data_IF_819702790079
#
_entry.id   IF_819702790079
#
_cell.length_a   1.000
_cell.length_b   1.000
_cell.length_c   1.000
_cell.angle_alpha   90.00
_cell.angle_beta   90.00
_cell.angle_gamma   90.00
#
_symmetry.space_group_name_H-M   'P 1'
#
loop_
_entity.id
_entity.type
_entity.pdbx_description
1 polymer ?
#
# COMPACT_ATOMS: atom_id res chain seq x y z
N UNK A 1 -6.51 3.89 10.52
CA UNK A 1 -5.44 4.50 9.22
C UNK A 1 -4.57 5.03 9.19
N UNK A 2 -3.53 4.79 8.58
CA UNK A 2 -2.37 5.10 8.86
C UNK A 2 -1.66 5.59 7.65
N UNK A 3 -1.02 6.99 7.11
CA UNK A 3 -0.85 7.48 6.08
C UNK A 3 0.62 7.47 5.91
N UNK A 4 1.34 6.67 5.10
CA UNK A 4 2.61 6.83 5.21
C UNK A 4 3.78 7.56 3.59
N UNK A 5 3.70 8.82 3.99
CA UNK A 5 4.26 9.66 2.51
C UNK A 5 5.73 9.58 2.91
N UNK A 6 6.68 8.94 2.87
CA UNK A 6 7.60 9.02 2.60
C UNK A 6 8.61 9.88 1.71
N UNK A 7 9.84 10.77 2.33
CA UNK A 7 10.78 11.30 1.46
C UNK A 7 11.51 10.55 0.91
N UNK A 8 12.09 9.56 1.27
CA UNK A 8 13.10 8.81 1.32
C UNK A 8 12.96 7.51 1.53
N UNK A 9 14.02 6.29 1.24
CA UNK A 9 13.68 4.94 1.34
C UNK A 9 14.10 4.71 2.85
N UNK A 10 12.98 4.26 4.08
CA UNK A 10 13.08 4.37 4.99
C UNK A 10 12.71 2.96 5.53
N UNK A 11 13.41 1.58 5.67
CA UNK A 11 12.68 0.70 6.26
C UNK A 11 12.49 0.48 7.44
N UNK A 12 12.91 1.72 8.66
CA UNK A 12 11.94 1.83 9.73
C UNK A 12 10.81 2.15 9.34
N UNK A 13 10.43 3.03 8.59
CA UNK A 13 9.20 3.69 8.82
C UNK A 13 8.08 2.40 7.80
N UNK A 14 8.80 1.88 7.29
CA UNK A 14 8.09 0.76 6.42
C UNK A 14 7.42 -0.34 7.53
N UNK A 15 8.16 -0.72 8.55
CA UNK A 15 8.78 -1.48 9.57
C UNK A 15 7.13 -1.22 10.27
N UNK A 16 7.45 -0.24 10.59
CA UNK A 16 6.38 0.58 11.28
C UNK A 16 4.50 0.60 11.27
N UNK A 17 4.33 0.95 9.42
CA UNK A 17 3.15 0.55 9.16
C UNK A 17 2.94 -0.87 8.70
N UNK A 18 3.91 -1.57 8.71
CA UNK A 18 3.34 -2.73 8.24
C UNK A 18 2.97 -3.69 9.59
N UNK A 19 3.80 -3.14 10.93
CA UNK A 19 3.14 -3.60 11.94
C UNK A 19 1.99 -2.99 12.46
N UNK A 20 1.08 -1.80 11.91
CA UNK A 20 -0.19 -1.19 11.83
C UNK A 20 -0.68 -2.08 11.18
N UNK A 21 -0.52 -2.43 9.85
CA UNK A 21 -1.01 -3.69 8.97
C UNK A 21 -1.48 -4.74 9.74
N UNK A 22 -0.76 -5.17 9.99
CA UNK A 22 -0.70 -6.90 11.23
C UNK A 22 -1.75 -6.43 12.08
N UNK A 23 -1.79 -5.69 12.95
CA UNK A 23 -2.22 -4.96 14.27
C UNK A 23 -3.69 -5.00 13.71
N UNK A 24 -4.11 -4.76 12.44
CA UNK A 24 -5.46 -4.39 11.85
C UNK A 24 -5.79 -2.96 10.95
N UNK A 25 -4.93 -2.25 10.96
CA UNK A 25 -5.23 -0.78 10.23
C UNK A 25 -4.84 -1.06 8.95
N UNK A 26 -5.82 -0.24 8.25
CA UNK A 26 -5.63 0.25 7.22
C UNK A 26 -4.72 1.25 6.41
N UNK A 27 -3.48 1.07 5.68
CA UNK A 27 -2.73 1.88 5.39
C UNK A 27 -2.07 2.55 3.92
N UNK A 28 -2.16 3.47 4.15
CA UNK A 28 -2.07 4.41 2.60
C UNK A 28 -0.83 4.80 2.61
N UNK A 29 0.11 4.05 1.29
CA UNK A 29 1.05 4.38 1.24
C UNK A 29 1.58 5.42 -0.01
N UNK A 30 1.78 6.37 0.09
CA UNK A 30 2.04 7.61 -0.57
C UNK A 30 3.47 7.69 -0.87
N UNK A 31 4.00 6.97 -2.71
CA UNK A 31 5.18 7.16 -2.72
C UNK A 31 5.52 8.36 -4.04
N UNK A 32 4.70 9.28 -3.77
CA UNK A 32 4.44 10.59 -5.36
C UNK A 32 6.55 11.07 -4.75
N UNK A 33 6.72 11.20 -3.65
CA UNK A 33 8.14 11.96 -3.48
C UNK A 33 8.93 10.74 -3.41
N UNK A 34 9.25 9.61 -3.81
CA UNK A 34 10.62 8.78 -4.23
C UNK A 34 10.85 8.73 -5.32
N UNK A 35 11.54 7.99 -5.45
CA UNK A 35 12.42 7.58 -7.10
C UNK A 35 11.67 6.57 -7.13
N UNK A 36 11.76 6.05 -9.13
CA UNK A 36 11.02 5.06 -9.13
C UNK A 36 11.40 3.32 -8.16
N UNK A 37 12.68 3.74 -8.65
CA UNK A 37 13.60 2.19 -8.02
C UNK A 37 13.19 2.17 -6.49
N UNK A 38 13.58 3.19 -5.38
CA UNK A 38 12.69 3.27 -4.40
C UNK A 38 11.59 2.95 -3.83
N UNK A 39 10.23 3.57 -4.85
CA UNK A 39 8.90 3.23 -4.94
C UNK A 39 8.88 1.47 -5.02
N UNK A 40 9.51 1.06 -5.47
CA UNK A 40 9.68 -0.53 -6.45
C UNK A 40 9.97 -1.34 -5.16
N UNK A 41 10.86 -1.07 -4.49
CA UNK A 41 11.62 -1.54 -3.08
C UNK A 41 10.31 -1.40 -2.25
N UNK A 42 9.74 -0.64 -1.92
CA UNK A 42 8.68 -0.49 -0.74
C UNK A 42 7.52 -1.27 -0.82
N UNK A 43 7.07 -1.31 -2.38
CA UNK A 43 6.16 -1.76 -3.15
C UNK A 43 6.27 -2.92 -2.89
N UNK A 44 7.40 -3.81 -3.29
CA UNK A 44 7.49 -4.95 -3.25
C UNK A 44 7.83 -5.72 -1.75
N UNK A 45 8.22 -4.80 -1.00
CA UNK A 45 8.08 -5.42 0.49
C UNK A 45 6.48 -5.43 1.37
N UNK A 46 5.85 -4.12 0.95
CA UNK A 46 4.37 -4.09 1.24
C UNK A 46 3.47 -5.21 0.91
N UNK A 47 4.10 -5.63 -0.56
CA UNK A 47 3.34 -6.80 -1.51
C UNK A 47 3.28 -7.56 -0.37
N UNK A 48 4.95 -8.23 0.29
CA UNK A 48 4.83 -9.30 0.56
C UNK A 48 4.35 -9.42 2.04
N UNK A 49 4.29 -8.23 2.65
CA UNK A 49 3.27 -7.94 4.04
C UNK A 49 1.89 -8.30 4.06
N UNK A 50 1.64 -7.74 2.90
CA UNK A 50 -0.17 -8.17 2.27
C UNK A 50 0.01 -9.37 2.36
N UNK A 51 0.30 -10.21 1.20
CA UNK A 51 0.26 -11.26 1.16
C UNK A 51 0.23 -12.43 2.31
N UNK A 52 1.34 -12.52 2.88
CA UNK A 52 1.77 -12.90 3.84
C UNK A 52 0.47 -13.25 5.01
N UNK A 53 0.00 -12.28 5.24
CA UNK A 53 -1.26 -11.55 6.13
C UNK A 53 -2.54 -11.83 5.44
N UNK A 54 -2.97 -12.15 4.46
CA UNK A 54 -4.19 -12.35 3.52
C UNK A 54 -5.11 -11.09 3.45
N UNK A 55 -4.21 -10.02 3.21
CA UNK A 55 -4.91 -8.82 3.09
C UNK A 55 -4.98 -8.63 1.54
N UNK A 56 -5.56 -7.11 1.41
CA UNK A 56 -5.20 -6.74 0.20
C UNK A 56 -4.58 -5.86 -0.27
N UNK A 57 -4.18 -4.93 -1.45
CA UNK A 57 -3.61 -3.90 -1.71
C UNK A 57 -4.38 -3.53 -3.38
N UNK A 58 -4.29 -2.26 -3.41
CA UNK A 58 -4.88 -1.55 -4.17
C UNK A 58 -3.69 -0.32 -4.67
N UNK A 59 -4.34 -0.21 -6.02
CA UNK A 59 -3.46 1.50 -6.86
C UNK A 59 -4.65 2.30 -6.26
N UNK A 60 -4.19 3.50 -5.85
CA UNK A 60 -5.18 4.49 -5.73
C UNK A 60 -4.77 5.83 -6.90
N UNK A 61 -3.75 5.69 -6.79
CA UNK A 61 -3.06 6.40 -7.98
C UNK A 61 -1.88 6.12 -8.42
N UNK A 62 -0.96 6.75 -9.35
CA UNK A 62 0.38 6.56 -9.74
C UNK A 62 1.10 5.70 -8.86
N UNK A 63 1.62 6.22 -7.68
CA UNK A 63 2.51 6.10 -6.91
C UNK A 63 1.75 6.04 -5.71
N UNK A 64 0.70 6.01 -5.52
CA UNK A 64 -0.10 5.97 -4.14
C UNK A 64 -0.82 4.31 -4.22
N UNK A 65 -0.64 3.54 -2.81
CA UNK A 65 -1.07 2.76 -2.62
C UNK A 65 -1.90 2.22 -1.36
N UNK A 66 -2.97 1.74 -1.32
CA UNK A 66 -3.58 1.04 -0.44
C UNK A 66 -3.80 -0.33 -0.14
N UNK A 67 -3.76 -0.83 1.29
CA UNK A 67 -3.07 -1.92 1.69
C UNK A 67 -4.34 -2.07 2.91
N UNK A 68 -5.36 -3.19 3.01
CA UNK A 68 -6.03 -3.50 4.21
C UNK A 68 -6.50 -4.61 4.56
N UNK A 69 -6.50 -4.46 5.62
CA UNK A 69 -6.48 -6.07 6.25
C UNK A 69 -7.26 -7.00 6.24
N UNK A 70 -6.93 -8.11 6.53
CA UNK A 70 -7.80 -9.48 5.76
C UNK A 70 -9.14 -8.87 6.76
N UNK A 71 -10.50 -9.47 6.30
CA UNK A 71 -11.74 -9.01 7.18
C UNK A 71 -12.02 -7.66 6.84
N UNK A 72 -11.61 -6.44 6.36
CA UNK A 72 -11.46 -5.26 6.19
C UNK A 72 -11.89 -5.03 5.23
N UNK A 73 -13.20 -4.29 4.48
CA UNK A 73 -13.69 -4.14 3.21
C UNK A 73 -13.34 -2.69 2.63
N UNK A 74 -12.85 -3.04 1.63
CA UNK A 74 -12.21 -2.03 0.35
C UNK A 74 -13.58 -1.62 -0.40
N UNK A 75 -14.05 -0.87 -0.25
CA UNK A 75 -15.24 -0.25 -1.44
C UNK A 75 -14.45 0.33 -2.18
N UNK A 76 -14.61 0.32 -3.70
CA UNK A 76 -14.06 0.62 -4.31
C UNK A 76 -15.31 1.26 -5.56
N UNK A 77 -15.07 3.03 -6.07
CA UNK A 77 -15.77 2.95 -7.59
C UNK A 77 -15.52 2.64 -8.75
N UNK A 78 -15.77 1.64 -9.30
CA UNK A 78 -14.86 0.41 -10.59
C UNK A 78 -15.64 0.91 -11.87
N UNK A 79 -16.16 2.34 -11.84
CA UNK A 79 -16.39 2.62 -12.56
C UNK A 79 -15.84 2.91 -14.09
N UNK A 80 -14.28 3.01 -13.63
CA UNK A 80 -13.24 3.37 -14.48
C UNK A 80 -12.15 1.99 -14.38
N UNK A 81 -12.73 0.95 -14.14
CA UNK A 81 -11.74 0.09 -13.94
C UNK A 81 -12.08 -0.83 -15.28
N UNK A 82 -12.70 -0.68 -15.93
CA UNK A 82 -12.87 -1.30 -17.18
C UNK A 82 -11.56 -1.05 -18.25
N UNK A 83 -11.20 0.05 -17.68
CA UNK A 83 -9.83 0.00 -18.64
C UNK A 83 -9.02 -0.25 -17.94
N UNK A 84 -8.81 -0.67 -16.58
CA UNK A 84 -7.90 -0.87 -16.19
C UNK A 84 -7.54 -2.05 -16.66
N UNK A 85 -8.19 -2.57 -16.53
CA UNK A 85 -7.44 -3.91 -16.34
C UNK A 85 -7.18 -4.75 -17.78
N UNK A 86 -7.63 -3.53 -18.90
CA UNK A 86 -7.22 -3.46 -20.03
C UNK A 86 -5.43 -3.78 -20.14
#
# INVERSE_FOLDING_TARGET
VVLVAPTSLDFDRARFAANCFRDGAAVILNCESLKPEETNRLKDFFTGCVYSLDGTMRRAAKDVFIMVPKGVGLDEDSQDESEDEA
#
